data_IF_426650593749
#
_entry.id   IF_426650593749
#
_cell.length_a   1.000
_cell.length_b   1.000
_cell.length_c   1.000
_cell.angle_alpha   90.00
_cell.angle_beta   90.00
_cell.angle_gamma   90.00
#
_symmetry.space_group_name_H-M   'P 1'
#
loop_
_entity.id
_entity.type
_entity.pdbx_description
1 polymer ?
#
# COMPACT_ATOMS: atom_id res chain seq x y z
N UNK A 1 26.07 -13.32 -6.13
CA UNK A 1 25.06 -12.30 -5.62
C UNK A 1 23.86 -12.79 -4.50
N UNK A 2 23.56 -14.03 -4.88
CA UNK A 2 22.82 -14.54 -3.51
C UNK A 2 23.41 -13.99 -2.65
N UNK A 3 24.60 -14.71 -2.51
CA UNK A 3 25.34 -14.63 -0.70
C UNK A 3 24.93 -13.19 -0.17
N UNK A 4 26.18 -12.19 -1.34
CA UNK A 4 25.28 -10.95 -0.71
C UNK A 4 24.06 -10.29 -0.37
N UNK A 5 23.13 -10.56 -1.64
CA UNK A 5 21.93 -10.19 -0.66
C UNK A 5 21.35 -11.08 0.13
N UNK A 6 22.15 -11.91 0.89
CA UNK A 6 21.60 -12.46 1.75
C UNK A 6 22.26 -11.69 3.41
N UNK A 7 23.62 -11.71 3.30
CA UNK A 7 24.52 -11.07 3.93
C UNK A 7 23.84 -9.75 4.22
N UNK A 8 23.73 -8.70 3.11
CA UNK A 8 22.65 -7.24 3.38
C UNK A 8 21.34 -7.22 3.81
N UNK A 9 20.55 -8.57 3.68
CA UNK A 9 19.24 -8.42 4.36
C UNK A 9 19.53 -8.93 6.06
N UNK A 10 20.47 -9.69 6.62
CA UNK A 10 21.11 -9.80 7.54
C UNK A 10 21.56 -8.70 8.74
N UNK A 11 22.30 -7.61 8.51
CA UNK A 11 22.43 -6.88 8.43
C UNK A 11 21.29 -5.63 8.82
N UNK A 12 20.65 -5.49 8.13
CA UNK A 12 19.55 -4.70 8.17
C UNK A 12 18.72 -4.90 8.88
N UNK A 13 18.61 -6.33 9.01
CA UNK A 13 17.86 -7.18 10.22
C UNK A 13 18.51 -6.55 11.76
N UNK A 14 19.40 -6.97 11.96
CA UNK A 14 20.51 -6.75 12.82
C UNK A 14 20.35 -4.95 13.52
N UNK A 15 20.25 -3.87 12.30
CA UNK A 15 19.69 -2.61 12.40
C UNK A 15 18.47 -2.32 12.86
N UNK A 16 17.74 -2.90 11.71
CA UNK A 16 16.51 -2.91 12.70
C UNK A 16 16.06 -3.42 14.21
N UNK A 17 16.45 -4.22 14.68
CA UNK A 17 15.94 -4.83 15.67
C UNK A 17 16.09 -4.38 16.71
N UNK A 18 17.12 -3.20 17.37
CA UNK A 18 17.11 -2.60 18.49
C UNK A 18 15.39 -1.57 18.16
N UNK A 19 15.57 -0.91 17.16
CA UNK A 19 14.29 -0.06 16.60
C UNK A 19 12.66 -0.78 17.18
N UNK A 20 13.04 -2.19 16.74
CA UNK A 20 11.78 -3.22 16.74
C UNK A 20 11.70 -3.57 18.33
N UNK A 21 12.71 -3.95 18.95
CA UNK A 21 12.57 -3.61 20.39
C UNK A 21 12.36 -2.46 21.30
N UNK A 22 12.72 -0.86 21.07
CA UNK A 22 12.25 0.29 21.29
C UNK A 22 10.77 0.38 21.09
N UNK A 23 10.29 0.02 19.91
CA UNK A 23 9.03 0.12 19.29
C UNK A 23 7.80 -0.20 20.18
N UNK A 24 8.42 -2.00 20.31
CA UNK A 24 7.63 -3.14 21.23
C UNK A 24 7.84 -2.18 22.35
N UNK A 25 8.44 -1.58 23.44
CA UNK A 25 8.43 -0.99 24.58
C UNK A 25 7.56 0.33 24.60
N UNK A 26 7.60 1.14 23.88
CA UNK A 26 6.49 2.34 23.38
C UNK A 26 5.12 1.74 23.54
N UNK A 27 5.05 0.29 22.62
CA UNK A 27 3.45 -0.45 22.66
C UNK A 27 2.96 -0.71 24.01
N UNK A 28 3.82 -0.75 24.65
CA UNK A 28 2.92 -0.86 26.40
C UNK A 28 2.71 0.51 26.96
N UNK A 29 3.02 1.57 26.44
CA UNK A 29 2.42 2.72 26.90
C UNK A 29 1.45 3.18 26.63
N UNK A 30 1.13 2.41 24.97
CA UNK A 30 -0.01 3.67 24.45
C UNK A 30 -0.86 2.82 23.41
N UNK A 31 -1.27 3.12 22.26
CA UNK A 31 -1.99 2.37 21.63
C UNK A 31 -0.89 2.19 20.30
N UNK A 32 -0.99 0.55 20.17
CA UNK A 32 0.35 -0.34 19.41
C UNK A 32 0.32 0.72 17.92
N UNK A 33 -0.92 0.91 17.33
CA UNK A 33 -0.62 1.05 15.75
C UNK A 33 -0.17 3.19 15.72
N UNK A 34 -0.79 4.17 16.75
CA UNK A 34 -0.15 5.19 16.94
C UNK A 34 1.34 4.94 17.43
N UNK A 35 1.91 4.46 18.09
CA UNK A 35 3.44 4.19 18.29
C UNK A 35 3.80 3.83 16.81
N UNK A 36 3.54 2.64 16.42
CA UNK A 36 3.68 1.93 14.90
C UNK A 36 3.61 3.19 14.08
N UNK A 37 2.94 3.81 13.72
CA UNK A 37 2.82 5.26 13.04
C UNK A 37 3.90 6.37 12.82
N UNK A 38 4.36 5.97 14.07
CA UNK A 38 5.44 7.52 14.75
C UNK A 38 6.54 6.93 14.32
N UNK A 39 7.03 5.06 13.81
CA UNK A 39 8.50 4.76 13.56
C UNK A 39 8.46 5.03 11.87
N UNK A 40 7.23 4.54 11.96
CA UNK A 40 6.75 4.44 9.92
C UNK A 40 6.93 5.88 9.71
N UNK A 41 7.24 6.93 10.45
CA UNK A 41 6.92 8.23 9.94
C UNK A 41 8.71 8.68 10.15
N UNK A 42 9.11 8.12 10.59
CA UNK A 42 10.41 8.75 11.32
C UNK A 42 11.69 7.75 10.48
N UNK A 43 11.26 6.49 10.12
CA UNK A 43 11.50 6.31 9.12
C UNK A 43 11.85 6.22 7.61
N UNK A 44 10.34 7.28 7.44
CA UNK A 44 10.18 7.54 6.16
C UNK A 44 11.06 8.48 5.51
N UNK A 45 11.58 9.42 6.56
CA UNK A 45 12.20 10.74 6.56
C UNK A 45 13.53 10.33 6.47
N UNK A 46 14.16 8.60 6.37
CA UNK A 46 15.73 8.30 5.50
C UNK A 46 15.74 7.91 3.82
N UNK A 47 16.55 8.70 2.98
CA UNK A 47 16.32 8.45 1.69
C UNK A 47 17.45 7.18 1.69
N UNK A 48 17.04 7.21 -0.18
CA UNK A 48 18.16 6.14 -0.55
C UNK A 48 17.99 5.19 -0.34
N UNK A 49 18.86 3.87 -1.09
CA UNK A 49 18.84 2.47 -0.65
C UNK A 49 19.05 2.41 1.01
N UNK A 50 19.45 2.93 1.75
CA UNK A 50 20.17 2.48 2.88
C UNK A 50 18.29 2.47 4.05
N UNK A 51 17.40 3.74 3.89
CA UNK A 51 16.61 4.06 4.28
C UNK A 51 15.50 2.86 3.48
N UNK A 52 15.59 2.28 2.29
CA UNK A 52 14.96 1.32 1.82
C UNK A 52 14.62 -0.13 2.59
N UNK A 53 16.08 -0.28 2.46
CA UNK A 53 16.70 -1.51 3.47
C UNK A 53 15.94 -1.52 4.72
N UNK A 54 16.09 -0.80 5.25
CA UNK A 54 15.80 -0.29 6.77
C UNK A 54 14.28 -0.23 6.75
N UNK A 55 13.80 0.11 5.81
CA UNK A 55 12.16 -0.15 6.05
C UNK A 55 11.70 -1.46 6.23
N UNK A 56 12.21 -2.00 5.00
CA UNK A 56 11.52 -3.34 4.51
C UNK A 56 12.05 -4.20 5.52
N UNK A 57 13.15 -4.59 6.09
CA UNK A 57 13.44 -4.99 8.03
C UNK A 57 12.19 -4.61 8.80
N UNK A 58 12.31 -3.30 9.32
CA UNK A 58 12.12 -3.09 10.81
C UNK A 58 10.20 -3.32 10.41
N UNK A 59 9.71 -3.50 8.37
CA UNK A 59 8.44 -4.10 8.39
C UNK A 59 8.33 -5.47 8.61
N UNK A 60 9.50 -6.05 8.75
CA UNK A 60 9.53 -7.46 8.34
C UNK A 60 9.01 -8.26 10.09
N UNK A 61 10.13 -6.95 10.48
CA UNK A 61 9.75 -7.38 12.39
C UNK A 61 8.48 -7.36 12.78
N UNK A 62 8.09 -6.00 12.73
CA UNK A 62 6.74 -5.36 12.89
C UNK A 62 5.41 -5.47 13.03
N UNK A 63 5.36 -6.00 11.18
CA UNK A 63 4.38 -6.56 10.62
C UNK A 63 3.52 -8.27 10.27
N UNK A 64 2.64 -8.21 10.98
CA UNK A 64 2.35 -9.51 10.47
C UNK A 64 2.39 -10.51 8.91
N UNK A 65 3.11 -11.59 8.86
CA UNK A 65 3.21 -11.93 7.68
C UNK A 65 3.80 -11.10 6.40
N UNK A 66 4.75 -9.78 7.07
CA UNK A 66 5.37 -9.49 5.50
C UNK A 66 6.63 -9.64 5.50
N UNK A 67 6.78 -10.29 4.20
CA UNK A 67 8.22 -10.22 3.60
C UNK A 67 9.05 -9.27 3.84
N UNK A 68 10.67 -9.85 4.27
CA UNK A 68 12.05 -8.85 3.87
C UNK A 68 12.35 -8.51 2.20
N UNK A 69 11.93 -9.03 1.58
CA UNK A 69 12.20 -9.02 0.01
C UNK A 69 10.75 -7.67 -0.28
N UNK A 70 10.81 -6.74 0.41
CA UNK A 70 9.91 -5.71 -0.35
C UNK A 70 10.93 -4.37 -0.64
N UNK A 71 10.17 -3.63 -1.08
CA UNK A 71 10.83 -2.56 -1.48
C UNK A 71 10.07 -1.51 -0.50
N UNK A 72 9.98 -0.25 0.19
CA UNK A 72 9.32 0.75 0.33
C UNK A 72 10.02 2.05 0.43
N UNK A 73 9.29 2.73 -0.56
CA UNK A 73 9.82 4.46 -0.99
C UNK A 73 9.57 5.30 -0.24
N UNK A 74 10.56 6.57 -0.35
CA UNK A 74 10.95 7.93 0.30
C UNK A 74 10.02 7.93 0.85
N UNK A 75 9.45 8.91 2.31
CA UNK A 75 8.73 9.40 2.92
C UNK A 75 6.51 8.60 2.47
N UNK A 76 6.71 7.27 2.33
CA UNK A 76 5.77 6.22 2.10
C UNK A 76 5.71 5.78 3.80
N UNK A 77 4.94 6.07 4.54
CA UNK A 77 3.88 5.87 5.64
C UNK A 77 2.86 4.55 6.21
N UNK A 78 3.07 3.87 6.73
CA UNK A 78 1.93 3.21 7.11
C UNK A 78 1.48 2.97 8.38
N UNK A 79 0.15 3.05 8.44
CA UNK A 79 -0.61 3.69 9.65
C UNK A 79 -1.35 2.78 10.26
N UNK A 80 -1.30 1.33 10.13
CA UNK A 80 -1.72 0.17 10.84
C UNK A 80 -0.61 -1.09 10.96
N UNK A 81 -0.33 -0.93 12.26
CA UNK A 81 0.84 -2.58 12.81
C UNK A 81 -0.25 -3.68 11.97
N UNK A 82 -1.35 -3.68 11.80
CA UNK A 82 -1.91 -5.04 10.85
C UNK A 82 -1.83 -4.81 9.40
N UNK A 83 -0.60 -4.79 8.60
CA UNK A 83 -0.27 -4.19 7.53
C UNK A 83 0.31 -5.85 7.11
N UNK A 84 -0.03 -6.55 6.04
CA UNK A 84 0.33 -7.17 5.02
C UNK A 84 1.37 -7.24 4.26
N UNK A 85 2.79 -7.29 3.97
CA UNK A 85 3.15 -7.66 2.59
C UNK A 85 3.92 -8.29 1.79
N UNK A 86 3.47 -9.12 1.16
CA UNK A 86 4.17 -10.45 0.32
C UNK A 86 5.46 -10.03 -0.22
N UNK A 87 5.91 -11.11 -0.43
CA UNK A 87 7.30 -10.87 -1.53
C UNK A 87 7.25 -10.32 -2.70
N UNK A 88 8.34 -9.54 -2.83
CA UNK A 88 8.17 -9.11 -4.56
C UNK A 88 7.21 -7.47 -4.46
N UNK A 89 6.78 -7.34 -3.44
CA UNK A 89 6.10 -5.77 -3.70
C UNK A 89 6.80 -4.84 -3.35
N UNK A 90 6.55 -3.80 -4.47
CA UNK A 90 7.03 -2.31 -4.65
C UNK A 90 6.15 -1.50 -3.89
N UNK A 91 6.31 -0.95 -3.19
CA UNK A 91 5.98 0.59 -2.84
C UNK A 91 6.57 1.72 -3.30
N UNK A 92 5.76 2.93 -3.95
CA UNK A 92 6.62 3.89 -4.33
C UNK A 92 6.68 4.98 -3.36
N UNK A 93 7.35 6.14 -3.56
CA UNK A 93 7.59 7.30 -2.47
C UNK A 93 6.58 7.75 -2.59
N UNK A 94 6.50 8.68 -1.38
CA UNK A 94 5.02 9.31 -1.09
C UNK A 94 3.51 8.44 -0.71
N UNK A 95 3.65 6.92 -0.40
CA UNK A 95 2.33 6.68 -0.23
C UNK A 95 1.83 6.91 1.23
N UNK A 96 0.91 6.68 1.41
CA UNK A 96 -0.04 6.81 2.97
C UNK A 96 -0.76 5.42 2.80
N UNK A 97 -0.59 4.46 3.61
CA UNK A 97 -0.62 3.03 3.51
C UNK A 97 -1.65 2.69 4.93
N UNK A 98 -2.76 2.27 4.54
CA UNK A 98 -3.66 1.85 5.78
C UNK A 98 -3.50 0.41 5.81
N UNK A 99 -4.68 0.03 6.74
CA UNK A 99 -5.00 -1.47 7.25
C UNK A 99 -5.30 -2.14 6.03
N UNK A 100 -4.15 -2.85 5.42
CA UNK A 100 -4.35 -3.72 4.28
C UNK A 100 -3.17 -5.06 4.28
N UNK A 101 -3.59 -5.83 3.32
CA UNK A 101 -2.75 -6.91 2.85
C UNK A 101 -2.93 -6.54 1.04
N UNK A 102 -1.39 -6.98 1.24
CA UNK A 102 -0.46 -6.54 -0.72
C UNK A 102 -0.39 -8.27 -0.67
N UNK A 103 -0.79 -8.67 -2.23
CA UNK A 103 -0.16 -9.82 -2.46
C UNK A 103 1.16 -9.60 -3.23
N UNK A 104 1.84 -10.73 -3.65
CA UNK A 104 2.99 -10.84 -4.43
C UNK A 104 3.54 -10.14 -5.38
N UNK A 105 4.14 -9.67 -5.98
CA UNK A 105 4.44 -8.56 -6.91
C UNK A 105 3.88 -7.95 -7.65
N UNK A 106 3.15 -7.18 -6.12
CA UNK A 106 2.54 -6.17 -6.69
C UNK A 106 3.16 -4.47 -6.68
N UNK A 107 3.18 -3.84 -7.98
CA UNK A 107 3.74 -2.84 -7.87
C UNK A 107 2.38 -1.62 -7.88
N UNK A 108 3.30 -0.71 -6.86
CA UNK A 108 2.56 0.47 -6.25
C UNK A 108 3.12 1.86 -6.94
N UNK A 109 2.50 2.55 -7.62
CA UNK A 109 2.82 4.02 -7.65
C UNK A 109 3.48 5.03 -6.76
N UNK A 110 4.03 6.15 -7.23
CA UNK A 110 4.36 7.06 -5.99
C UNK A 110 2.84 8.07 -5.73
N UNK A 111 2.48 8.15 -4.43
CA UNK A 111 1.59 9.17 -4.02
C UNK A 111 -0.01 8.43 -3.98
N UNK A 112 0.58 7.00 -3.64
CA UNK A 112 -1.17 6.11 -4.04
C UNK A 112 -1.29 5.90 -2.10
N UNK A 113 -2.03 6.22 -2.09
CA UNK A 113 -3.34 6.02 -0.61
C UNK A 113 -4.49 4.88 -0.70
N UNK A 114 -4.05 3.79 0.10
CA UNK A 114 -4.55 2.97 0.65
C UNK A 114 -5.38 3.06 2.35
N UNK A 115 -6.43 3.50 2.04
CA UNK A 115 -7.52 3.34 3.23
C UNK A 115 -8.12 2.39 4.07
N UNK A 116 -8.24 2.35 4.99
CA UNK A 116 -8.33 1.44 5.97
C UNK A 116 -9.98 1.02 5.97
N UNK A 117 -10.57 0.76 4.48
CA UNK A 117 -11.42 0.89 4.16
C UNK A 117 -12.44 2.45 3.59
N UNK A 118 -13.90 2.16 3.38
CA UNK A 118 -14.55 3.01 3.07
C UNK A 118 -15.78 4.20 4.18
N UNK A 119 -15.60 2.96 5.24
CA UNK A 119 -16.31 3.42 6.92
C UNK A 119 -15.97 3.91 7.60
N UNK A 120 -14.64 4.59 7.33
CA UNK A 120 -13.88 5.18 8.56
C UNK A 120 -14.35 5.63 9.52
N UNK A 121 -15.55 6.96 9.20
CA UNK A 121 -16.23 8.01 9.82
C UNK A 121 -17.57 7.30 9.63
N UNK A 122 -18.41 7.66 10.78
CA UNK A 122 -20.13 7.72 10.64
C UNK A 122 -20.30 9.16 10.67
N UNK A 123 -21.41 9.21 9.86
CA UNK A 123 -21.69 10.74 9.62
C UNK A 123 -23.31 11.06 9.86
N UNK A 124 -24.04 9.94 10.07
CA UNK A 124 -25.64 9.98 10.30
C UNK A 124 -26.34 10.94 11.05
N UNK A 125 -25.49 11.44 12.32
CA UNK A 125 -26.01 11.70 13.44
C UNK A 125 -25.54 13.51 13.22
N UNK A 126 -26.59 13.99 12.52
CA UNK A 126 -26.29 15.59 12.34
C UNK A 126 -26.36 16.31 13.31
N UNK A 127 -26.60 16.08 14.92
CA UNK A 127 -26.32 16.55 15.91
C UNK A 127 -24.88 16.70 17.13
N UNK A 128 -24.08 15.68 16.25
CA UNK A 128 -23.07 15.13 16.59
C UNK A 128 -21.34 15.95 15.89
N UNK A 129 -20.58 15.97 16.35
CA UNK A 129 -19.23 15.97 15.48
C UNK A 129 -18.78 14.54 14.88
N UNK A 130 -18.73 14.51 13.32
CA UNK A 130 -18.28 13.55 12.88
C UNK A 130 -17.16 12.58 13.69
N UNK A 131 -16.55 13.29 14.29
CA UNK A 131 -14.95 12.67 15.14
C UNK A 131 -15.09 12.41 15.92
N UNK A 132 -17.05 12.52 16.77
CA UNK A 132 -17.12 12.33 17.89
C UNK A 132 -18.54 10.61 17.81
N UNK A 133 -18.29 10.36 16.53
CA UNK A 133 -19.38 9.14 16.15
C UNK A 133 -19.09 7.88 15.78
N UNK A 134 -17.64 7.54 15.73
CA UNK A 134 -16.74 6.49 15.59
C UNK A 134 -16.66 6.14 14.15
N UNK A 135 -16.89 4.62 13.75
CA UNK A 135 -15.93 4.31 12.58
C UNK A 135 -15.68 2.75 12.27
N UNK A 136 -15.59 2.21 10.90
CA UNK A 136 -15.01 1.19 11.04
C UNK A 136 -14.06 1.12 10.45
N UNK A 137 -12.79 0.40 10.67
CA UNK A 137 -11.47 -0.03 9.92
C UNK A 137 -11.73 -1.26 9.64
N UNK A 138 -11.35 -1.43 7.99
CA UNK A 138 -11.27 -2.77 7.48
C UNK A 138 -10.24 -2.82 6.93
N UNK A 139 -9.66 -4.07 6.61
CA UNK A 139 -8.51 -4.60 6.34
C UNK A 139 -8.45 -4.74 4.86
N UNK A 140 -8.19 -3.65 3.90
CA UNK A 140 -8.38 -3.75 2.57
C UNK A 140 -7.11 -4.93 2.05
N UNK A 141 -7.48 -5.68 1.09
CA UNK A 141 -7.23 -6.39 0.17
C UNK A 141 -6.56 -6.16 -1.38
N UNK A 142 -5.81 -5.89 -1.30
CA UNK A 142 -4.55 -5.97 -2.38
C UNK A 142 -3.91 -7.29 -3.17
N UNK A 143 -4.47 -7.85 -4.14
CA UNK A 143 -4.13 -8.80 -4.91
C UNK A 143 -2.77 -9.00 -5.45
N UNK A 144 -2.14 -10.15 -5.73
CA UNK A 144 -0.72 -10.63 -6.70
C UNK A 144 -0.94 -9.99 -7.77
N UNK A 145 0.32 -9.48 -8.28
CA UNK A 145 0.73 -9.05 -9.56
C UNK A 145 -0.36 -7.93 -9.96
N UNK A 146 -0.69 -6.98 -9.26
CA UNK A 146 -1.56 -5.50 -9.49
C UNK A 146 -0.76 -4.61 -9.63
N UNK A 147 -1.31 -4.17 -10.44
CA UNK A 147 -0.83 -2.50 -10.37
C UNK A 147 -1.40 -0.99 -10.59
N UNK A 148 -1.21 -0.78 -9.16
CA UNK A 148 -1.50 0.64 -8.65
C UNK A 148 -0.91 1.90 -9.07
N UNK A 149 -1.49 2.43 -10.14
CA UNK A 149 -1.00 3.53 -10.78
C UNK A 149 -1.00 4.90 -9.76
N UNK A 150 0.10 5.92 -10.23
CA UNK A 150 0.42 6.55 -9.43
C UNK A 150 -0.73 7.60 -9.20
N UNK A 151 -0.26 8.09 -7.46
CA UNK A 151 -1.78 8.86 -6.97
C UNK A 151 -3.36 8.53 -7.31
N UNK A 152 -3.17 7.33 -6.88
CA UNK A 152 -4.56 6.54 -7.06
C UNK A 152 -5.32 6.42 -5.75
N UNK A 153 -6.25 6.22 -5.12
CA UNK A 153 -6.80 6.08 -4.00
C UNK A 153 -7.95 4.93 -3.73
N UNK A 154 -7.54 3.71 -3.44
CA UNK A 154 -8.11 2.57 -2.79
C UNK A 154 -8.80 2.48 -1.33
N UNK A 155 -9.78 2.48 -1.55
CA UNK A 155 -11.12 2.48 -0.27
C UNK A 155 -12.18 1.17 -0.54
N UNK A 156 -11.61 0.26 -1.50
CA UNK A 156 -12.06 -1.11 -1.35
C UNK A 156 -11.34 -2.05 -2.12
N UNK A 157 -11.54 -3.43 -2.00
CA UNK A 157 -10.74 -4.62 -2.39
C UNK A 157 -9.96 -4.56 -3.73
N UNK A 158 -8.95 -4.86 -3.99
CA UNK A 158 -7.97 -4.96 -5.84
C UNK A 158 -8.15 -6.37 -5.82
N UNK A 159 -8.50 -7.30 -6.96
CA UNK A 159 -8.32 -8.65 -6.74
C UNK A 159 -7.62 -8.79 -7.90
N UNK A 160 -6.64 -9.72 -7.72
CA UNK A 160 -5.22 -10.38 -8.57
C UNK A 160 -5.37 -10.15 -9.80
N UNK A 161 -3.86 -9.65 -10.36
CA UNK A 161 -3.87 -9.07 -11.85
C UNK A 161 -4.33 -8.03 -12.45
N UNK A 162 -5.12 -7.16 -11.25
CA UNK A 162 -5.54 -5.69 -11.71
C UNK A 162 -4.84 -4.80 -11.89
N UNK A 163 -5.29 -3.86 -12.24
CA UNK A 163 -4.52 -2.43 -13.00
C UNK A 163 -5.85 -1.67 -12.30
N UNK A 164 -5.13 -0.63 -11.62
CA UNK A 164 -6.12 0.99 -10.96
C UNK A 164 -5.22 1.74 -11.46
N UNK A 165 -5.64 2.75 -12.76
CA UNK A 165 -5.08 3.60 -13.74
C UNK A 165 -4.62 4.91 -12.17
N UNK A 166 -3.37 5.62 -12.88
CA UNK A 166 -3.00 6.76 -12.15
C UNK A 166 -4.58 7.72 -12.27
N UNK A 167 -4.37 8.04 -10.80
CA UNK A 167 -5.59 9.22 -10.58
C UNK A 167 -6.77 8.58 -10.07
N UNK A 168 -6.73 7.44 -10.12
CA UNK A 168 -8.24 6.86 -9.91
C UNK A 168 -8.85 6.47 -8.55
N UNK A 169 -9.94 6.56 -8.14
CA UNK A 169 -10.46 6.22 -6.88
C UNK A 169 -11.21 4.92 -6.54
N UNK A 170 -10.50 4.01 -6.45
CA UNK A 170 -11.53 2.55 -6.30
C UNK A 170 -12.05 2.80 -5.05
N UNK A 171 -13.59 2.46 -5.35
CA UNK A 171 -14.82 2.85 -4.22
C UNK A 171 -15.34 1.29 -3.85
N UNK A 172 -15.26 0.42 -4.98
CA UNK A 172 -16.09 -0.91 -4.94
C UNK A 172 -14.77 -1.81 -5.74
N UNK A 173 -14.66 -3.05 -4.40
CA UNK A 173 -14.10 -4.11 -4.88
C UNK A 173 -13.92 -4.21 -6.66
N UNK A 174 -13.06 -5.00 -7.53
CA UNK A 174 -12.91 -5.47 -8.95
C UNK A 174 -12.93 -6.99 -8.60
N UNK A 175 -12.91 -7.12 -10.09
CA UNK A 175 -12.66 -9.09 -10.45
C UNK A 175 -11.52 -8.77 -10.85
N UNK A 176 -11.28 -9.95 -10.82
CA UNK A 176 -9.70 -10.45 -11.29
C UNK A 176 -9.54 -10.12 -12.46
N UNK A 177 -8.06 -9.69 -12.91
CA UNK A 177 -7.69 -8.93 -14.09
C UNK A 177 -7.97 -7.90 -14.39
N UNK A 178 -9.24 -6.97 -14.09
CA UNK A 178 -9.79 -5.84 -13.99
C UNK A 178 -8.64 -4.73 -13.92
N UNK A 179 -9.18 -3.97 -15.57
CA UNK A 179 -8.33 -2.96 -15.43
C UNK A 179 -9.72 -1.38 -15.48
N UNK A 180 -9.46 -0.26 -14.08
CA UNK A 180 -10.02 -0.37 -13.86
C UNK A 180 -9.73 1.22 -13.92
N UNK A 181 -10.52 2.38 -13.99
CA UNK A 181 -9.63 4.08 -14.83
C UNK A 181 -10.86 5.26 -14.10
N UNK A 182 -11.00 6.14 -13.75
CA UNK A 182 -11.70 7.27 -13.50
C UNK A 182 -12.11 7.03 -11.88
N UNK A 183 -12.71 8.51 -11.48
CA UNK A 183 -13.22 8.73 -10.09
C UNK A 183 -15.23 8.77 -10.19
N UNK A 184 -15.32 8.12 -9.93
CA UNK A 184 -15.24 6.54 -9.11
C UNK A 184 -14.77 5.65 -10.20
N UNK A 185 -13.58 5.14 -10.23
CA UNK A 185 -13.08 3.97 -10.79
C UNK A 185 -14.12 2.95 -11.51
N UNK A 186 -14.23 2.62 -12.83
CA UNK A 186 -14.98 1.84 -13.23
C UNK A 186 -13.47 0.88 -14.15
N UNK A 187 -14.55 -0.48 -14.48
CA UNK A 187 -13.50 -1.34 -15.31
C UNK A 187 -14.18 -0.66 -16.99
N UNK A 188 -13.00 -1.04 -17.81
CA UNK A 188 -12.85 -0.73 -19.18
C UNK A 188 -12.63 -1.77 -20.03
N UNK A 189 -11.90 -2.48 -19.29
CA UNK A 189 -11.21 -4.04 -19.76
C UNK A 189 -10.77 -4.94 -18.51
N UNK A 190 -10.62 -6.15 -19.46
CA UNK A 190 -9.72 -7.48 -18.21
C UNK A 190 -8.48 -7.54 -18.93
N UNK A 191 -7.18 -7.79 -18.44
CA UNK A 191 -6.16 -8.63 -18.61
C UNK A 191 -6.11 -9.78 -19.21
N UNK A 192 -7.51 -10.97 -18.34
CA UNK A 192 -7.62 -12.14 -18.73
C UNK A 192 -8.39 -12.75 -19.93
N UNK A 193 -9.57 -11.48 -20.18
CA UNK A 193 -10.13 -11.85 -21.60
C UNK A 193 -10.28 -10.08 -22.16
N UNK A 194 -9.05 -9.57 -23.02
CA UNK A 194 -9.06 -8.84 -23.13
C UNK A 194 -10.30 -8.26 -24.23
N UNK A 195 -11.01 -7.48 -24.02
CA UNK A 195 -11.72 -6.94 -25.77
C UNK A 195 -10.81 -6.83 -26.83
N UNK A 196 -11.08 -7.00 -27.97
CA UNK A 196 -10.97 -6.89 -28.89
C UNK A 196 -10.20 -5.22 -29.13
N UNK A 197 -9.02 -4.70 -29.78
CA UNK A 197 -9.10 -2.84 -29.70
C UNK A 197 -10.07 -2.53 -31.02
N UNK A 198 -10.90 -2.17 -30.43
CA UNK A 198 -11.82 -1.58 -31.51
C UNK A 198 -10.91 -0.42 -31.96
N UNK A 199 -10.91 -0.87 -33.12
CA UNK A 199 -10.07 -0.07 -34.22
C UNK A 199 -9.96 1.20 -33.86
N UNK A 200 -8.73 2.06 -33.38
CA UNK A 200 -8.96 3.05 -33.59
C UNK A 200 -8.65 3.88 -34.98
N UNK A 201 -9.34 4.49 -35.17
CA UNK A 201 -8.78 5.61 -36.58
C UNK A 201 -7.97 5.83 -36.29
N UNK A 202 -7.24 6.10 -37.11
CA UNK A 202 -5.76 6.90 -37.84
C UNK A 202 -6.19 8.01 -37.38
N UNK A 203 -5.85 8.80 -35.79
CA UNK A 203 -5.96 10.46 -36.51
C UNK A 203 -5.52 10.79 -37.98
N UNK A 204 -5.97 11.78 -38.30
CA UNK A 204 -5.53 12.61 -39.70
C UNK A 204 -4.52 13.78 -39.09
N UNK A 205 -3.42 13.30 -39.06
CA UNK A 205 -2.59 14.40 -38.90
C UNK A 205 -2.47 15.45 -40.13
N UNK A 206 -3.62 16.36 -40.30
CA UNK A 206 -2.96 17.33 -41.38
C UNK A 206 -2.36 18.32 -41.13
N UNK A 207 -1.35 18.41 -41.75
CA UNK A 207 -0.13 19.21 -42.03
C UNK A 207 -0.15 20.51 -41.87
#
# INVERSE_FOLDING_TARGET
MRTLKRFLKLTFLALAFPLYLLFLLFAQLGNIDSVFMSFSQGLSLIPGKFGTYLRAAFYHLACPATSDEISVGFLTILSHRNTSIAKGVYIGPQCNIGMCSIGENTLIGSGVHILSGSRQHEFTDINKPIQEQGGTFEKVRIGADCWLGNTSLVMASLEDQSILAAGSVLTKSSAKGDILVGNPAKCINNRLTPKAPSAQQPSKVTE
#
